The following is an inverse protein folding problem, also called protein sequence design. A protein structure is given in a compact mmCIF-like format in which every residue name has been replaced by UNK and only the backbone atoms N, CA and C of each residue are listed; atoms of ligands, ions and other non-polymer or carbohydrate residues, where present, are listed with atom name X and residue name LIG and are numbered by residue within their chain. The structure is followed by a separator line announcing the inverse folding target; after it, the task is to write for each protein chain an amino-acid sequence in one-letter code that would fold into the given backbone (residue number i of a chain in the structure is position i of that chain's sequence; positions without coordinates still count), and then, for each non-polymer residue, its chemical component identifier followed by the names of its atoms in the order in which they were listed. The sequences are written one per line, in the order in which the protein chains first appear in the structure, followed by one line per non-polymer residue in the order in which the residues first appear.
data_IF_040080353464
#
_entry.id   IF_040080353464
#
_cell.length_a   1.000
_cell.length_b   1.000
_cell.length_c   1.000
_cell.angle_alpha   90.00
_cell.angle_beta   90.00
_cell.angle_gamma   90.00
#
_symmetry.space_group_name_H-M   'P 1'
#
loop_
_entity.id
_entity.type
_entity.pdbx_description
1 polymer ?
#
# COMPACT_ATOMS: atom_id res chain seq x y z
N UNK A 1 -2.54 26.31 -3.57
CA UNK A 1 -1.68 25.17 -3.67
C UNK A 1 -2.68 24.25 -3.75
N UNK A 2 -3.47 24.06 -4.97
CA UNK A 2 -4.70 22.78 -4.90
C UNK A 2 -3.67 21.23 -4.40
N UNK A 3 -4.16 21.05 -3.03
CA UNK A 3 -4.15 19.82 -2.34
C UNK A 3 -4.29 18.54 -3.94
N UNK A 4 -3.67 17.70 -4.47
CA UNK A 4 -4.36 16.62 -4.79
C UNK A 4 -4.37 15.71 -3.82
N UNK A 5 -5.63 15.32 -3.57
CA UNK A 5 -5.63 13.96 -2.90
C UNK A 5 -5.52 12.69 -3.03
N UNK A 6 -5.01 11.79 -2.93
CA UNK A 6 -5.05 10.24 -3.07
C UNK A 6 -6.41 10.42 -4.15
N UNK A 7 -7.46 10.80 -3.99
CA UNK A 7 -8.93 10.43 -4.56
C UNK A 7 -8.68 11.21 -5.92
N UNK A 8 -8.16 12.02 -6.05
CA UNK A 8 -7.74 12.63 -7.71
C UNK A 8 -7.06 11.77 -8.61
N UNK A 9 -6.38 10.44 -7.86
CA UNK A 9 -4.92 9.94 -8.88
C UNK A 9 -6.00 8.65 -8.95
N UNK A 10 -5.82 8.24 -10.95
CA UNK A 10 -6.59 7.13 -11.09
C UNK A 10 -5.86 5.66 -10.71
N UNK A 11 -6.83 4.55 -10.21
CA UNK A 11 -6.00 3.50 -9.64
C UNK A 11 -4.91 2.90 -10.90
N UNK A 12 -5.53 3.36 -11.90
CA UNK A 12 -4.62 2.80 -12.97
C UNK A 12 -3.04 2.82 -13.06
N UNK A 13 -2.33 3.85 -12.00
CA UNK A 13 -1.21 4.37 -12.02
C UNK A 13 -0.42 3.27 -11.22
N UNK A 14 -0.86 2.76 -10.43
CA UNK A 14 -0.88 1.10 -10.11
C UNK A 14 0.03 0.49 -10.31
N UNK A 15 -0.59 0.06 -11.79
CA UNK A 15 -0.51 -0.72 -13.15
C UNK A 15 1.45 -0.26 -13.22
N UNK A 16 1.09 1.30 -14.02
CA UNK A 16 2.39 1.75 -13.93
C UNK A 16 3.46 1.72 -13.07
N UNK A 17 3.23 1.75 -12.19
CA UNK A 17 4.29 2.03 -10.86
C UNK A 17 4.50 0.13 -10.49
N UNK A 18 3.54 -0.82 -10.43
CA UNK A 18 3.88 -2.31 -10.64
C UNK A 18 5.50 -2.44 -11.70
N UNK A 19 5.43 -2.26 -13.01
CA UNK A 19 5.86 -2.73 -14.23
C UNK A 19 7.19 -2.22 -13.58
N UNK A 20 7.45 -1.43 -12.68
CA UNK A 20 9.20 -1.58 -12.57
C UNK A 20 9.67 -2.86 -11.88
N UNK A 21 8.92 -3.29 -11.24
CA UNK A 21 9.05 -4.65 -10.73
C UNK A 21 9.02 -5.98 -11.70
N UNK A 22 8.48 -5.98 -12.94
CA UNK A 22 7.69 -7.18 -13.51
C UNK A 22 9.16 -7.86 -14.48
N UNK A 23 10.52 -7.78 -14.12
CA UNK A 23 11.61 -8.34 -14.25
C UNK A 23 12.13 -9.08 -13.35
N UNK A 24 11.92 -8.43 -11.89
CA UNK A 24 13.35 -8.69 -10.70
C UNK A 24 12.75 -10.22 -10.43
N UNK A 25 13.80 -10.71 -9.78
CA UNK A 25 13.99 -12.53 -9.27
C UNK A 25 12.93 -12.16 -8.09
N UNK A 26 12.03 -13.41 -7.35
CA UNK A 26 11.91 -13.29 -6.29
C UNK A 26 13.23 -14.16 -5.40
N UNK A 27 13.79 -13.61 -4.11
CA UNK A 27 12.58 -11.96 -3.57
C UNK A 27 13.32 -10.74 -4.13
N UNK A 28 12.53 -10.21 -4.59
CA UNK A 28 12.63 -8.51 -4.71
C UNK A 28 13.58 -7.61 -3.98
N UNK A 29 14.79 -7.32 -4.65
CA UNK A 29 15.99 -6.80 -4.07
C UNK A 29 15.51 -5.18 -4.09
N UNK A 30 15.37 -4.77 -2.85
CA UNK A 30 14.93 -3.35 -2.59
C UNK A 30 16.12 -2.63 -2.26
N UNK A 31 16.32 -1.53 -3.68
CA UNK A 31 17.60 -0.77 -3.19
C UNK A 31 16.80 1.05 -2.97
N UNK A 32 16.23 1.27 -3.11
CA UNK A 32 15.11 2.79 -3.01
C UNK A 32 13.56 2.60 -2.61
N UNK A 33 13.61 3.76 -2.50
CA UNK A 33 12.06 4.27 -1.91
C UNK A 33 10.97 3.88 -3.39
N UNK A 34 11.89 3.79 -4.17
CA UNK A 34 10.82 4.07 -5.83
C UNK A 34 10.60 2.31 -6.10
N UNK A 35 11.43 1.53 -5.08
CA UNK A 35 11.21 0.11 -5.24
C UNK A 35 9.83 -0.52 -4.08
N UNK A 36 10.17 0.34 -3.23
CA UNK A 36 9.24 -0.10 -2.03
C UNK A 36 7.97 0.27 -2.67
N UNK A 37 7.77 1.35 -3.18
CA UNK A 37 6.08 2.09 -3.57
C UNK A 37 5.91 1.02 -4.76
N UNK A 38 6.79 1.05 -5.68
CA UNK A 38 6.27 -0.33 -6.81
C UNK A 38 5.96 -1.64 -6.21
N UNK A 39 6.79 -2.36 -5.05
CA UNK A 39 6.12 -3.55 -4.54
C UNK A 39 4.82 -3.16 -3.72
N UNK A 40 4.45 -2.21 -3.03
CA UNK A 40 2.70 -1.51 -2.69
C UNK A 40 1.83 -1.51 -4.17
N UNK A 41 2.19 -0.74 -5.05
CA UNK A 41 1.64 -0.69 -5.85
C UNK A 41 0.96 -2.15 -6.62
N UNK A 42 2.35 -3.11 -6.87
CA UNK A 42 2.35 -4.47 -7.05
C UNK A 42 0.75 -5.32 -6.42
N UNK A 43 0.79 -4.96 -5.30
CA UNK A 43 0.09 -5.84 -4.41
C UNK A 43 -1.17 -4.78 -4.03
N UNK A 44 -1.18 -3.37 -4.48
CA UNK A 44 -2.49 -3.13 -4.74
C UNK A 44 -3.25 -3.25 -5.91
N UNK A 45 -2.60 -3.85 -7.09
CA UNK A 45 -3.06 -3.26 -8.55
C UNK A 45 -3.47 -4.99 -8.67
N UNK A 46 -2.71 -6.00 -8.41
CA UNK A 46 -3.50 -7.24 -7.88
C UNK A 46 -4.89 -6.91 -6.78
N UNK A 47 -4.92 -6.64 -6.01
CA UNK A 47 -5.86 -5.93 -5.16
C UNK A 47 -7.02 -5.89 -6.00
N UNK A 48 -7.08 -4.70 -6.68
CA UNK A 48 -7.60 -3.93 -7.83
C UNK A 48 -8.11 -4.50 -8.85
N UNK A 49 -7.39 -5.83 -9.27
CA UNK A 49 -7.57 -6.42 -10.23
C UNK A 49 -8.66 -7.48 -9.72
N UNK A 50 -8.93 -8.19 -8.69
CA UNK A 50 -9.72 -9.18 -7.95
C UNK A 50 -11.17 -8.23 -7.52
N UNK A 51 -11.13 -7.01 -7.20
CA UNK A 51 -12.08 -6.15 -6.39
C UNK A 51 -12.93 -5.85 -7.65
N UNK A 52 -12.47 -5.49 -9.02
CA UNK A 52 -13.02 -4.51 -9.70
C UNK A 52 -12.71 -3.38 -10.33
N UNK A 53 -11.72 -2.75 -8.89
CA UNK A 53 -11.44 -1.69 -8.62
C UNK A 53 -10.17 -0.85 -10.04
N UNK A 54 -9.96 -1.59 -10.63
CA UNK A 54 -8.77 -1.74 -11.50
C UNK A 54 -9.03 -0.71 -12.54
N UNK A 55 -9.81 0.59 -12.67
CA UNK A 55 -10.30 0.86 -13.72
C UNK A 55 -10.16 2.68 -13.75
N UNK A 56 -9.82 2.98 -14.65
CA UNK A 56 -9.82 4.78 -14.88
C UNK A 56 -10.71 5.80 -14.04
N UNK A 57 -11.83 5.27 -13.86
CA UNK A 57 -12.55 5.80 -13.13
C UNK A 57 -12.74 5.60 -11.52
N UNK A 58 -11.85 4.87 -11.16
CA UNK A 58 -11.64 4.53 -9.33
C UNK A 58 -10.73 5.42 -9.40
N UNK A 59 -10.21 5.92 -8.24
CA UNK A 59 -9.40 6.30 -7.17
C UNK A 59 -8.39 5.37 -6.38
N UNK A 60 -6.74 5.72 -7.01
CA UNK A 60 -5.90 5.66 -5.87
C UNK A 60 -6.17 4.98 -4.29
N UNK A 61 -7.08 6.53 -3.74
CA UNK A 61 -7.90 6.63 -2.11
C UNK A 61 -8.58 6.02 -2.28
N UNK A 62 -9.91 5.43 -3.05
CA UNK A 62 -10.75 4.29 -2.83
C UNK A 62 -9.63 3.00 -2.94
N UNK A 63 -8.91 2.34 -3.60
CA UNK A 63 -7.94 0.78 -3.58
C UNK A 63 -7.90 1.19 -2.26
N UNK A 64 -6.91 2.06 -1.72
CA UNK A 64 -5.89 2.40 -0.41
C UNK A 64 -7.01 1.80 0.77
N UNK A 65 -7.85 2.57 0.77
CA UNK A 65 -9.58 2.73 1.49
C UNK A 65 -9.69 1.12 1.72
N UNK A 66 -10.31 0.84 1.03
CA UNK A 66 -10.66 -0.82 1.03
C UNK A 66 -9.62 -2.05 0.95
N UNK A 67 -8.51 -2.04 0.39
CA UNK A 67 -7.66 -2.94 1.33
C UNK A 67 -7.23 -2.57 2.86
N UNK A 68 -7.25 -1.45 3.06
CA UNK A 68 -6.93 -1.21 4.66
C UNK A 68 -8.14 -2.05 5.43
N UNK A 69 -9.19 -1.83 4.80
CA UNK A 69 -10.82 -2.25 5.40
C UNK A 69 -10.93 -3.86 5.54
N UNK A 70 -10.09 -4.21 4.10
CA UNK A 70 -9.69 -5.88 3.85
C UNK A 70 -8.90 -6.84 5.11
N UNK A 71 -7.45 -5.30 5.49
CA UNK A 71 -6.83 -5.91 6.25
C UNK A 71 -7.23 -5.49 7.55
N UNK A 72 -8.39 -5.05 8.11
CA UNK A 72 -8.55 -5.09 9.83
C UNK A 72 -9.55 -6.38 9.90
N UNK A 73 -10.73 -6.75 8.40
CA UNK A 73 -10.95 -7.74 8.58
C UNK A 73 -10.12 -9.16 8.83
N UNK A 74 -8.82 -9.32 8.02
CA UNK A 74 -8.08 -9.98 8.19
C UNK A 74 -7.28 -10.57 9.55
N UNK A 75 -7.30 -9.51 10.57
CA UNK A 75 -6.65 -8.84 11.77
C UNK A 75 -7.97 -9.31 12.87
N UNK A 76 -9.18 -9.22 12.49
CA UNK A 76 -10.30 -9.61 13.32
C UNK A 76 -10.02 -10.84 13.12
N UNK A 77 -9.66 -12.06 12.20
CA UNK A 77 -9.77 -13.62 11.99
C UNK A 77 -8.33 -14.13 13.00
N UNK A 78 -7.77 -13.15 13.00
CA UNK A 78 -6.56 -14.05 13.82
C UNK A 78 -6.75 -13.67 15.53
N UNK A 79 -7.35 -12.74 15.80
CA UNK A 79 -7.73 -12.47 17.35
C UNK A 79 -8.85 -11.82 17.23
N UNK A 80 -10.00 -13.11 17.42
CA UNK A 80 -11.12 -12.73 17.52
C UNK A 80 -11.97 -12.16 18.78
N UNK A 81 -11.13 -12.34 19.97
CA UNK A 81 -11.32 -11.59 21.61
C UNK A 81 -10.64 -10.61 21.66
N UNK A 82 -9.67 -9.34 20.62
CA UNK A 82 -9.55 -8.32 20.21
C UNK A 82 -9.89 -7.81 19.35
N UNK A 83 -10.20 -6.04 19.28
CA UNK A 83 -10.79 -5.76 18.26
C UNK A 83 -10.03 -5.33 17.27
N UNK A 84 -10.02 -5.96 16.06
CA UNK A 84 -8.65 -5.91 14.60
C UNK A 84 -8.06 -4.69 14.09
N UNK A 85 -8.85 -3.92 14.65
CA UNK A 85 -8.71 -2.38 14.36
C UNK A 85 -7.42 -1.64 15.58
N UNK A 86 -7.47 -2.79 16.85
CA UNK A 86 -6.26 -2.26 17.26
C UNK A 86 -5.00 -3.13 16.59
N UNK A 87 -5.07 -4.04 16.24
CA UNK A 87 -3.93 -4.61 15.85
C UNK A 87 -3.29 -4.04 14.86
N UNK A 88 -4.27 -3.50 13.60
CA UNK A 88 -4.12 -2.74 12.54
C UNK A 88 -3.40 -1.47 12.83
N UNK A 89 -3.94 -0.33 14.14
CA UNK A 89 -3.15 1.01 14.66
C UNK A 89 -1.66 0.38 15.22
N UNK A 90 -1.71 -0.73 15.97
CA UNK A 90 -0.29 -0.85 16.54
C UNK A 90 0.90 -1.05 15.11
N UNK A 91 0.34 -1.63 14.34
CA UNK A 91 1.33 -2.50 12.75
C UNK A 91 1.64 -1.05 12.40
N UNK A 92 0.18 -0.18 12.14
CA UNK A 92 0.67 0.91 11.39
C UNK A 92 1.07 2.28 11.86
N UNK A 93 1.74 2.03 13.59
CA UNK A 93 2.07 2.85 14.14
C UNK A 93 3.65 2.61 14.09
N UNK A 94 4.00 1.41 14.17
CA UNK A 94 5.18 0.60 14.18
C UNK A 94 6.13 0.84 12.64
N UNK A 95 4.86 0.65 11.30
CA UNK A 95 5.64 0.80 9.85
C UNK A 95 5.47 2.45 10.00
N UNK A 96 5.20 3.26 10.61
CA UNK A 96 5.43 4.59 10.91
C UNK A 96 6.97 5.07 11.65
N UNK A 97 7.16 4.41 12.61
CA UNK A 97 8.30 4.52 13.25
C UNK A 97 9.43 4.07 12.34
N UNK A 98 9.03 2.82 11.05
CA UNK A 98 10.59 2.48 10.71
C UNK A 98 10.14 3.73 9.23
N UNK A 99 9.41 4.18 8.72
CA UNK A 99 9.50 4.45 7.81
C UNK A 99 10.30 6.55 8.19
N UNK A 100 9.90 6.93 9.39
CA UNK A 100 10.84 8.10 9.88
C UNK A 100 11.77 7.87 10.35
N UNK A 101 12.35 6.86 10.54
CA UNK A 101 13.79 6.29 10.91
C UNK A 101 14.60 6.33 9.48
N UNK A 102 14.02 5.79 8.57
CA UNK A 102 14.71 5.67 7.52
C UNK A 102 14.46 6.45 6.63
N UNK A 103 13.93 7.60 6.95
CA UNK A 103 14.18 9.21 6.50
C UNK A 103 15.42 9.72 7.24
N UNK A 104 15.51 9.80 8.28
CA UNK A 104 16.48 10.07 9.36
C UNK A 104 17.89 9.87 8.64
N UNK A 105 17.73 8.01 8.61
CA UNK A 105 18.95 7.61 7.63
C UNK A 105 19.42 8.25 7.00
N UNK A 106 18.82 8.86 6.30
CA UNK A 106 19.00 8.99 4.68
C UNK A 106 19.99 10.47 4.61
N UNK A 107 19.60 11.21 6.01
CA UNK A 107 20.01 12.57 5.93
C UNK A 107 21.67 12.85 6.76
N UNK A 108 22.09 11.59 6.79
CA UNK A 108 23.59 11.38 7.01
C UNK A 108 24.49 10.67 5.92
#
# INVERSE_FOLDING_TARGET
MTEHTLYDVPATVLKVMAQNLENENYPVRIRSNDDHASLAAAALWLFAKQTGLDRDSESLGTVLTDFLGDLLHLCEQFDPDTSGEKHLRESLRTALMHFEQEKEERLY
#
